data_IF_246109239420
#
_entry.id   IF_246109239420
#
_cell.length_a   1.000
_cell.length_b   1.000
_cell.length_c   1.000
_cell.angle_alpha   90.00
_cell.angle_beta   90.00
_cell.angle_gamma   90.00
#
_symmetry.space_group_name_H-M   'P 1'
#
loop_
_entity.id
_entity.type
_entity.pdbx_description
1 polymer ?
#
# COMPACT_ATOMS: atom_id res chain seq x y z
N UNK A 1 0.26 -27.57 9.45
CA UNK A 1 1.53 -27.94 8.54
C UNK A 1 2.27 -26.37 9.37
N UNK A 2 1.68 -25.74 10.08
CA UNK A 2 2.24 -24.75 11.47
C UNK A 2 3.23 -25.74 12.23
N UNK A 3 2.94 -26.58 12.57
CA UNK A 3 3.44 -27.61 13.54
C UNK A 3 4.28 -28.70 13.19
N UNK A 4 4.44 -28.96 11.61
CA UNK A 4 5.18 -29.29 10.36
C UNK A 4 6.79 -28.55 10.72
N UNK A 5 6.05 -26.96 10.07
CA UNK A 5 6.90 -26.35 10.33
C UNK A 5 7.91 -26.17 11.60
N UNK A 6 7.49 -25.79 12.47
CA UNK A 6 8.52 -25.67 13.58
C UNK A 6 8.83 -27.01 14.24
N UNK A 7 8.76 -28.01 13.74
CA UNK A 7 9.38 -29.78 14.03
C UNK A 7 10.11 -29.91 12.31
N UNK A 8 10.02 -29.44 11.83
CA UNK A 8 11.21 -29.56 10.30
C UNK A 8 11.00 -30.64 9.42
N UNK A 9 9.79 -31.15 9.58
CA UNK A 9 9.15 -32.02 8.91
C UNK A 9 9.48 -31.94 7.41
N UNK A 10 9.46 -32.77 6.86
CA UNK A 10 9.66 -32.63 5.27
C UNK A 10 8.49 -31.75 4.82
N UNK A 11 8.20 -31.20 3.94
CA UNK A 11 6.71 -30.44 2.99
C UNK A 11 6.47 -31.31 2.28
N UNK A 12 5.11 -31.48 2.62
CA UNK A 12 4.16 -32.54 1.87
C UNK A 12 3.43 -31.44 0.67
N UNK A 13 2.99 -31.77 -0.34
CA UNK A 13 2.49 -31.52 -1.35
C UNK A 13 1.49 -30.60 -0.89
N UNK A 14 0.23 -30.34 -0.13
CA UNK A 14 -0.07 -29.47 0.38
C UNK A 14 0.66 -28.07 0.89
N UNK A 15 1.63 -28.24 2.15
CA UNK A 15 2.76 -27.52 2.55
C UNK A 15 3.66 -26.60 1.21
N UNK A 16 3.98 -27.14 0.09
CA UNK A 16 4.08 -26.86 -0.83
C UNK A 16 3.09 -25.75 -1.35
N UNK A 17 2.15 -25.82 -1.74
CA UNK A 17 0.74 -25.01 -1.97
C UNK A 17 1.00 -23.61 -1.02
N UNK A 18 1.37 -23.38 -0.10
CA UNK A 18 0.91 -22.60 0.97
C UNK A 18 2.43 -21.42 0.71
N UNK A 19 3.32 -21.80 -0.20
CA UNK A 19 4.35 -20.53 -0.57
C UNK A 19 3.67 -20.09 -1.32
N UNK A 20 3.96 -18.30 -1.47
CA UNK A 20 3.26 -17.48 -2.43
C UNK A 20 4.17 -17.77 -3.55
N UNK A 21 3.68 -16.76 -4.34
CA UNK A 21 4.52 -16.75 -5.80
C UNK A 21 6.15 -16.63 -5.44
N UNK A 22 6.09 -15.26 -4.67
CA UNK A 22 7.57 -15.28 -4.31
C UNK A 22 7.97 -15.73 -3.06
N UNK A 23 7.12 -16.71 -2.36
CA UNK A 23 7.77 -17.15 -1.32
C UNK A 23 9.21 -18.46 -2.07
N UNK A 24 9.96 -18.30 -1.14
CA UNK A 24 10.50 -19.76 -1.34
C UNK A 24 11.13 -20.42 0.09
N UNK A 25 11.25 -21.70 -0.10
CA UNK A 25 12.14 -22.47 1.76
C UNK A 25 13.06 -21.68 2.30
N UNK A 26 13.40 -21.73 3.62
CA UNK A 26 14.01 -20.82 3.93
C UNK A 26 15.83 -21.91 3.54
N UNK A 27 16.78 -21.15 3.22
CA UNK A 27 17.93 -22.49 2.76
C UNK A 27 18.48 -22.62 4.23
N UNK A 28 18.49 -22.29 5.44
CA UNK A 28 18.84 -22.83 6.49
C UNK A 28 17.17 -23.15 7.77
N UNK A 29 17.31 -23.90 7.92
CA UNK A 29 16.47 -24.60 9.21
C UNK A 29 16.82 -23.71 10.47
N UNK A 30 16.54 -22.98 10.91
CA UNK A 30 16.58 -22.03 12.02
C UNK A 30 15.90 -23.03 13.38
N UNK A 31 16.59 -23.06 14.29
CA UNK A 31 15.80 -23.65 15.54
C UNK A 31 14.58 -22.60 15.79
N UNK A 32 13.64 -22.55 15.73
CA UNK A 32 12.58 -21.95 16.46
C UNK A 32 12.52 -21.78 17.91
N UNK A 33 12.93 -20.90 18.81
CA UNK A 33 12.60 -20.89 20.25
C UNK A 33 11.16 -20.29 20.26
N UNK A 34 10.98 -19.77 19.63
CA UNK A 34 9.63 -18.88 20.53
C UNK A 34 8.75 -18.58 19.00
N UNK A 35 7.04 -18.59 19.27
CA UNK A 35 6.27 -18.11 18.00
C UNK A 35 5.38 -16.93 18.99
N UNK A 36 5.04 -15.95 18.00
CA UNK A 36 4.15 -14.92 17.99
C UNK A 36 3.28 -14.81 17.13
N UNK A 37 1.55 -14.79 17.12
CA UNK A 37 0.82 -14.26 16.01
C UNK A 37 0.33 -13.33 16.05
N UNK A 38 -0.01 -12.93 14.79
CA UNK A 38 -0.62 -11.39 14.44
C UNK A 38 -1.69 -11.41 13.63
N UNK A 39 -2.65 -10.66 13.13
CA UNK A 39 -3.94 -10.97 12.77
C UNK A 39 -4.94 -11.51 13.68
N UNK A 40 -6.61 -11.21 13.03
CA UNK A 40 -7.25 -11.55 13.85
C UNK A 40 -7.69 -12.45 14.66
N UNK A 41 -7.24 -13.65 13.90
CA UNK A 41 -6.88 -15.06 14.87
C UNK A 41 -6.14 -14.78 16.23
N UNK A 42 -5.26 -14.33 16.18
CA UNK A 42 -4.16 -14.18 16.92
C UNK A 42 -5.07 -13.22 18.19
N UNK A 43 -5.62 -12.09 17.85
CA UNK A 43 -6.66 -10.95 18.81
C UNK A 43 -7.59 -12.19 19.52
N UNK A 44 -8.14 -13.25 19.12
CA UNK A 44 -9.02 -14.44 19.71
C UNK A 44 -7.58 -15.68 20.35
N UNK A 45 -7.06 -15.73 19.95
CA UNK A 45 -6.19 -16.52 20.73
C UNK A 45 -5.77 -16.06 21.89
N UNK A 46 -5.08 -15.02 21.53
CA UNK A 46 -4.57 -14.03 23.34
C UNK A 46 -6.07 -13.71 24.03
N UNK A 47 -6.76 -12.70 23.50
CA UNK A 47 -7.62 -12.12 24.33
C UNK A 47 -9.30 -13.33 24.61
N UNK A 48 -9.49 -14.46 24.08
CA UNK A 48 -10.11 -15.21 24.44
C UNK A 48 -11.10 -15.49 22.81
N UNK A 49 -12.16 -16.56 23.39
CA UNK A 49 -12.84 -16.98 22.23
C UNK A 49 -14.18 -15.98 22.76
N UNK A 50 -15.14 -15.75 21.38
CA UNK A 50 -16.66 -15.11 21.74
C UNK A 50 -17.31 -16.80 22.39
N UNK A 51 -18.25 -16.26 22.74
CA UNK A 51 -19.54 -16.89 23.00
C UNK A 51 -20.10 -18.06 21.51
N UNK A 52 -20.08 -17.14 20.67
CA UNK A 52 -20.51 -17.58 19.17
C UNK A 52 -19.25 -17.80 18.49
N UNK A 53 -19.07 -19.24 17.89
CA UNK A 53 -17.77 -19.53 17.20
C UNK A 53 -17.72 -19.03 15.69
N UNK A 54 -19.02 -18.55 15.33
CA UNK A 54 -19.16 -18.09 13.94
C UNK A 54 -19.39 -15.74 14.08
N UNK A 55 -19.44 -15.43 15.25
CA UNK A 55 -19.33 -14.25 15.48
C UNK A 55 -18.79 -13.84 14.73
N UNK A 56 -17.43 -13.56 13.82
CA UNK A 56 -16.75 -12.99 12.76
C UNK A 56 -17.38 -13.19 11.15
N UNK A 57 -18.54 -14.62 10.80
CA UNK A 57 -19.03 -14.80 10.05
C UNK A 57 -17.37 -15.63 9.22
N UNK A 58 -16.56 -16.40 9.91
CA UNK A 58 -15.55 -16.97 9.46
C UNK A 58 -15.35 -18.04 10.44
N UNK A 59 -13.73 -19.25 9.80
CA UNK A 59 -13.42 -20.26 10.68
C UNK A 59 -12.43 -19.77 11.85
N UNK A 60 -12.07 -18.53 11.89
CA UNK A 60 -11.06 -17.82 12.69
C UNK A 60 -10.87 -18.36 13.91
N UNK A 61 -11.85 -18.24 14.76
CA UNK A 61 -12.52 -18.38 16.24
C UNK A 61 -11.89 -20.02 16.18
N UNK A 62 -12.33 -21.15 15.45
CA UNK A 62 -12.14 -22.34 15.19
C UNK A 62 -10.32 -22.32 15.19
N UNK A 63 -9.80 -21.40 14.28
CA UNK A 63 -8.45 -21.55 13.58
C UNK A 63 -7.37 -21.06 15.50
N UNK A 64 -8.03 -19.98 15.65
CA UNK A 64 -7.29 -20.01 17.37
C UNK A 64 -7.29 -21.50 18.39
N UNK A 65 -8.37 -21.52 18.11
CA UNK A 65 -8.80 -22.91 19.37
C UNK A 65 -7.99 -23.83 18.37
N UNK A 66 -8.08 -24.00 17.37
CA UNK A 66 -7.27 -25.76 16.86
C UNK A 66 -5.54 -24.96 17.27
N UNK A 67 -5.08 -24.13 17.07
CA UNK A 67 -3.89 -23.74 17.97
C UNK A 67 -3.28 -23.72 18.86
N UNK A 68 -3.90 -23.07 19.62
CA UNK A 68 -4.11 -23.20 21.14
C UNK A 68 -4.21 -24.29 22.25
N UNK A 69 -4.61 -25.65 21.18
CA UNK A 69 -4.91 -26.90 21.58
C UNK A 69 -4.01 -27.69 20.83
N UNK A 70 -3.12 -27.36 19.62
CA UNK A 70 -2.30 -28.74 18.98
C UNK A 70 -0.95 -29.27 20.17
N UNK A 71 -1.23 -30.39 20.16
CA UNK A 71 0.11 -30.79 20.85
C UNK A 71 1.14 -30.41 20.50
N UNK A 72 1.58 -30.33 19.71
CA UNK A 72 3.06 -29.44 19.24
C UNK A 72 3.72 -27.73 19.67
N UNK A 73 2.55 -26.94 19.04
CA UNK A 73 2.45 -25.35 19.23
C UNK A 73 2.04 -24.90 20.79
N UNK A 74 1.40 -25.69 21.61
CA UNK A 74 1.32 -25.25 22.98
C UNK A 74 2.94 -25.52 23.65
N UNK A 75 3.28 -26.58 23.07
CA UNK A 75 4.79 -26.78 23.82
C UNK A 75 6.12 -25.42 23.18
N UNK A 76 5.83 -24.73 21.91
CA UNK A 76 6.57 -23.70 21.83
C UNK A 76 6.36 -22.26 23.11
N UNK A 77 7.20 -21.98 23.65
CA UNK A 77 6.59 -20.70 24.07
C UNK A 77 6.16 -19.47 23.03
N UNK A 78 5.44 -18.78 23.44
CA UNK A 78 4.54 -17.99 22.74
C UNK A 78 4.51 -16.62 23.73
N UNK A 79 5.03 -15.61 23.02
CA UNK A 79 5.23 -14.03 23.40
C UNK A 79 3.70 -13.62 22.14
N UNK A 80 2.97 -12.39 23.30
CA UNK A 80 1.96 -11.94 22.74
C UNK A 80 2.57 -10.63 22.12
N UNK A 81 2.08 -10.01 20.83
CA UNK A 81 2.44 -9.26 19.64
C UNK A 81 1.51 -7.85 20.32
N UNK A 82 2.27 -6.80 20.36
CA UNK A 82 1.89 -5.89 20.72
C UNK A 82 0.77 -5.11 20.28
N UNK A 83 0.32 -5.95 18.38
CA UNK A 83 -0.40 -5.64 17.66
C UNK A 83 -1.19 -6.80 16.99
N UNK A 84 -2.22 -7.26 17.21
CA UNK A 84 -2.84 -8.27 16.41
C UNK A 84 -3.92 -8.06 15.18
N UNK A 85 -5.06 -7.46 15.20
CA UNK A 85 -6.13 -7.34 14.05
C UNK A 85 -5.43 -5.78 13.24
N UNK A 86 -4.73 -5.08 13.56
CA UNK A 86 -3.83 -4.17 13.29
C UNK A 86 -2.59 -4.15 12.66
N UNK A 87 -2.29 -5.44 12.68
CA UNK A 87 -0.65 -5.56 12.03
C UNK A 87 -0.67 -5.26 11.16
N UNK A 88 -1.16 -5.66 10.24
CA UNK A 88 -0.62 -5.00 8.72
C UNK A 88 -1.15 -3.75 8.47
N UNK A 89 -2.07 -3.07 8.73
CA UNK A 89 -2.15 -1.68 8.67
C UNK A 89 -0.85 -0.96 9.46
N UNK A 90 -0.22 -1.20 10.85
CA UNK A 90 0.78 -0.63 11.08
C UNK A 90 2.03 -1.07 10.83
N UNK A 91 2.35 -2.73 9.96
CA UNK A 91 2.91 -2.98 9.03
C UNK A 91 3.19 -2.12 8.14
N UNK A 92 2.11 -1.93 7.34
CA UNK A 92 2.17 -1.12 5.79
C UNK A 92 2.75 0.47 6.67
N UNK A 93 2.02 1.05 7.44
CA UNK A 93 2.12 2.33 7.75
C UNK A 93 4.29 2.80 8.40
N UNK A 94 4.61 1.27 8.71
CA UNK A 94 5.79 1.44 8.74
C UNK A 94 6.92 1.45 7.95
N UNK A 95 6.33 0.60 6.97
CA UNK A 95 7.25 0.41 5.70
C UNK A 95 7.80 1.13 4.99
N UNK A 96 8.82 1.87 5.40
CA UNK A 96 9.44 3.01 4.57
C UNK A 96 10.02 2.67 3.22
N UNK A 97 9.71 2.95 1.86
CA UNK A 97 10.72 2.87 0.85
C UNK A 97 11.77 3.89 0.42
N UNK A 98 12.59 3.09 0.82
CA UNK A 98 13.84 4.66 0.42
C UNK A 98 14.18 4.45 -1.08
N UNK A 99 13.47 5.34 -1.86
CA UNK A 99 13.95 5.84 -2.93
C UNK A 99 14.51 6.70 -3.03
N UNK A 100 16.34 6.88 -3.74
CA UNK A 100 17.23 7.84 -3.93
C UNK A 100 16.88 8.08 -5.77
N UNK A 101 17.03 9.40 -5.70
CA UNK A 101 17.23 9.96 -6.60
C UNK A 101 15.86 10.51 -7.48
N UNK A 102 14.42 10.16 -7.17
CA UNK A 102 13.28 10.67 -7.78
C UNK A 102 13.58 12.33 -7.86
N UNK A 103 13.02 12.77 -8.68
CA UNK A 103 12.24 13.92 -8.80
C UNK A 103 11.04 14.72 -8.29
N UNK A 104 10.73 15.14 -7.26
CA UNK A 104 9.67 15.92 -6.53
C UNK A 104 9.61 17.32 -7.23
N UNK A 105 8.37 17.67 -7.19
CA UNK A 105 7.51 19.02 -7.33
C UNK A 105 6.51 18.87 -6.30
N UNK A 106 6.66 19.89 -5.43
CA UNK A 106 5.60 19.92 -4.45
C UNK A 106 5.15 21.48 -4.40
N UNK A 107 4.03 21.70 -3.91
CA UNK A 107 3.82 22.91 -3.26
C UNK A 107 3.52 22.76 -2.05
N UNK A 108 3.84 24.01 -0.98
CA UNK A 108 3.94 24.40 0.68
C UNK A 108 2.65 23.27 0.61
N UNK A 109 3.12 22.47 1.46
CA UNK A 109 1.84 21.34 2.86
C UNK A 109 2.67 21.23 3.78
N UNK A 110 2.26 20.28 4.15
CA UNK A 110 2.63 19.70 5.67
C UNK A 110 3.12 18.70 5.55
N UNK A 111 4.62 18.41 5.15
CA UNK A 111 5.08 17.29 5.57
C UNK A 111 5.88 16.89 6.87
N UNK A 112 6.09 15.80 7.03
CA UNK A 112 5.60 14.45 6.57
C UNK A 112 4.08 14.05 6.04
N UNK A 113 3.82 13.54 5.17
CA UNK A 113 2.25 12.62 5.08
C UNK A 113 2.68 11.07 5.03
N UNK A 114 2.12 10.03 6.44
CA UNK A 114 2.27 9.04 6.05
C UNK A 114 1.27 8.24 5.82
N UNK A 115 1.53 6.99 5.16
CA UNK A 115 0.05 5.68 4.99
C UNK A 115 -0.72 5.91 4.42
N UNK A 116 0.10 6.50 2.86
CA UNK A 116 -1.30 6.97 1.58
C UNK A 116 -1.14 5.77 0.79
N UNK A 117 -2.54 5.29 0.83
CA UNK A 117 -3.05 3.95 0.16
C UNK A 117 -2.38 4.42 -1.95
N UNK A 118 -2.36 3.79 -2.39
CA UNK A 118 -1.92 3.55 -3.88
C UNK A 118 -2.98 3.43 -4.22
N UNK A 119 -2.98 4.20 -5.69
CA UNK A 119 -4.41 3.87 -7.01
C UNK A 119 -3.56 3.90 -7.68
N UNK A 120 -3.33 2.83 -8.59
CA UNK A 120 -2.57 2.78 -9.64
C UNK A 120 -3.46 2.18 -10.87
N UNK A 121 -3.25 3.23 -11.84
CA UNK A 121 -3.80 2.95 -13.31
C UNK A 121 -2.96 2.09 -14.30
N UNK A 122 -3.31 1.27 -14.87
CA UNK A 122 -2.44 0.41 -15.81
C UNK A 122 -2.03 0.81 -16.95
N UNK A 123 -1.12 0.88 -17.80
CA UNK A 123 -0.76 1.16 -19.04
C UNK A 123 -1.63 1.18 -20.17
N UNK A 124 -2.81 0.71 -20.13
CA UNK A 124 -4.06 0.32 -21.30
C UNK A 124 -4.66 1.59 -20.83
N UNK A 125 -4.98 2.02 -19.75
CA UNK A 125 -5.62 3.04 -19.03
C UNK A 125 -5.45 4.52 -19.37
N UNK A 126 -3.90 4.18 -18.74
CA UNK A 126 -3.11 5.43 -19.55
C UNK A 126 -2.92 5.98 -20.55
N UNK A 127 -3.12 5.30 -21.59
CA UNK A 127 -3.16 5.68 -23.18
C UNK A 127 -4.16 6.33 -23.95
N UNK A 128 -5.59 5.97 -22.94
CA UNK A 128 -6.97 6.62 -24.07
C UNK A 128 -7.29 7.54 -22.75
N UNK A 129 -7.36 8.69 -23.21
CA UNK A 129 -8.13 9.79 -22.25
C UNK A 129 -9.23 9.76 -21.80
N UNK A 130 -10.34 9.08 -22.57
CA UNK A 130 -11.47 8.53 -21.95
C UNK A 130 -11.02 7.26 -20.73
N UNK A 131 -10.72 6.44 -21.44
CA UNK A 131 -10.32 5.14 -19.96
C UNK A 131 -9.33 5.87 -19.01
N UNK A 132 -8.48 6.87 -19.11
CA UNK A 132 -7.95 7.38 -17.92
C UNK A 132 -8.78 7.69 -16.83
N UNK A 133 -9.51 8.75 -17.82
CA UNK A 133 -10.60 9.61 -16.49
C UNK A 133 -11.89 8.68 -15.78
N UNK A 134 -12.00 7.86 -16.98
CA UNK A 134 -12.83 7.00 -16.62
C UNK A 134 -12.92 6.00 -15.28
N UNK A 135 -11.68 5.33 -15.16
CA UNK A 135 -10.88 4.45 -14.12
C UNK A 135 -10.28 5.30 -13.27
N UNK A 136 -9.90 6.54 -13.36
CA UNK A 136 -9.54 7.30 -11.95
C UNK A 136 -10.76 7.67 -11.66
N UNK A 137 -11.67 8.23 -12.10
CA UNK A 137 -13.35 8.34 -11.33
C UNK A 137 -13.61 7.14 -10.30
N UNK A 138 -13.93 5.71 -10.98
CA UNK A 138 -13.76 4.22 -10.68
C UNK A 138 -13.47 4.26 -9.35
N UNK A 139 -11.90 4.21 -9.69
CA UNK A 139 -11.07 3.95 -8.63
C UNK A 139 -11.09 4.14 -7.38
N UNK A 140 -11.12 6.35 -7.35
CA UNK A 140 -11.16 6.86 -6.55
C UNK A 140 -12.47 6.48 -5.50
N UNK A 141 -13.36 6.25 -6.02
CA UNK A 141 -14.81 5.57 -5.13
C UNK A 141 -14.60 4.73 -4.14
N UNK A 142 -13.54 3.54 -4.38
CA UNK A 142 -12.95 2.95 -3.59
C UNK A 142 -12.07 3.36 -2.13
N UNK A 143 -11.66 4.99 -2.39
CA UNK A 143 -11.33 5.57 -1.19
C UNK A 143 -12.15 6.29 -0.43
N UNK A 144 -13.39 6.48 -1.08
CA UNK A 144 -14.55 6.92 -0.07
C UNK A 144 -14.77 6.18 1.27
N UNK A 145 -14.77 7.15 2.19
CA UNK A 145 -14.77 6.82 3.77
C UNK A 145 -16.30 7.93 4.27
N UNK A 146 -17.59 7.17 4.67
CA UNK A 146 -18.43 8.08 4.78
C UNK A 146 -18.83 9.12 4.48
N UNK A 147 -18.83 9.64 2.76
CA UNK A 147 -18.86 10.14 1.52
C UNK A 147 -17.53 11.43 1.30
N UNK A 148 -17.09 11.11 2.18
CA UNK A 148 -15.56 11.87 2.09
C UNK A 148 -14.60 11.19 0.98
N UNK A 149 -13.38 11.81 0.43
CA UNK A 149 -12.50 11.21 -0.55
C UNK A 149 -11.60 11.02 0.85
N UNK A 150 -10.88 9.93 0.87
CA UNK A 150 -9.19 10.12 1.75
C UNK A 150 -8.15 10.11 0.97
N UNK A 151 -7.47 10.69 1.70
CA UNK A 151 -6.03 11.39 0.53
C UNK A 151 -5.72 9.69 0.35
N UNK A 152 -5.09 9.71 -1.31
CA UNK A 152 -4.87 8.98 -2.02
C UNK A 152 -3.56 9.31 -2.97
N UNK A 153 -2.72 8.31 -2.88
CA UNK A 153 -1.37 8.80 -4.26
C UNK A 153 -1.65 7.61 -5.61
N UNK A 154 -1.98 8.86 -6.86
CA UNK A 154 -2.73 8.44 -7.98
C UNK A 154 -1.73 7.88 -8.78
N UNK A 155 -0.88 6.73 -9.21
CA UNK A 155 -0.04 6.63 -9.89
C UNK A 155 -0.32 5.68 -10.99
N UNK A 156 0.79 5.87 -11.93
CA UNK A 156 0.99 5.72 -13.30
C UNK A 156 2.38 5.81 -13.57
N UNK A 157 2.40 4.97 -15.11
CA UNK A 157 3.91 4.70 -15.67
C UNK A 157 4.71 5.84 -16.10
N UNK A 158 3.75 6.80 -16.64
CA UNK A 158 4.07 8.07 -17.94
C UNK A 158 4.96 7.50 -18.71
N UNK A 159 5.42 6.21 -19.26
CA UNK A 159 6.28 6.04 -20.32
C UNK A 159 6.04 6.30 -21.81
N UNK A 160 4.53 7.00 -22.15
CA UNK A 160 3.92 6.73 -23.23
C UNK A 160 3.98 8.33 -23.73
N UNK A 161 4.30 9.42 -22.64
CA UNK A 161 4.36 10.93 -22.51
C UNK A 161 5.72 11.33 -22.60
N UNK A 162 6.25 11.10 -23.41
CA UNK A 162 8.00 11.65 -23.64
C UNK A 162 8.50 13.08 -24.36
N UNK A 163 7.02 13.46 -24.97
CA UNK A 163 7.39 14.78 -25.86
C UNK A 163 6.44 15.85 -24.56
N UNK A 164 6.89 16.90 -25.45
CA UNK A 164 6.60 18.43 -24.33
C UNK A 164 4.73 18.52 -24.42
N UNK A 165 4.06 18.41 -25.62
CA UNK A 165 2.73 17.92 -25.68
C UNK A 165 1.95 17.09 -24.96
N UNK A 166 2.60 15.91 -25.21
CA UNK A 166 2.36 14.69 -24.79
C UNK A 166 1.76 14.80 -23.02
N UNK A 167 3.06 15.39 -22.74
CA UNK A 167 2.58 15.41 -21.19
C UNK A 167 2.23 16.79 -20.96
N UNK A 168 1.89 17.87 -21.77
CA UNK A 168 0.37 19.04 -21.32
C UNK A 168 -0.85 18.22 -21.37
N UNK A 169 -0.96 17.21 -22.31
CA UNK A 169 -2.15 16.59 -22.53
C UNK A 169 -2.94 15.52 -21.36
N UNK A 170 -1.47 14.80 -20.94
CA UNK A 170 -1.64 13.92 -19.79
C UNK A 170 -2.01 14.85 -18.25
N UNK A 171 -1.13 15.41 -18.43
CA UNK A 171 -1.67 16.76 -16.85
C UNK A 171 -3.03 17.22 -17.23
N UNK A 172 -3.40 17.79 -18.69
CA UNK A 172 -5.33 17.83 -18.71
C UNK A 172 -5.58 16.40 -18.16
N UNK A 173 -5.84 15.51 -19.05
CA UNK A 173 -5.93 13.90 -18.52
C UNK A 173 -6.62 13.99 -17.09
N UNK A 174 -5.12 14.38 -16.00
CA UNK A 174 -5.32 14.16 -14.93
C UNK A 174 -5.97 14.98 -14.64
N UNK A 175 -6.13 16.24 -14.69
CA UNK A 175 -7.17 17.55 -13.73
C UNK A 175 -8.22 17.14 -13.75
N UNK A 176 -8.20 16.35 -15.26
CA UNK A 176 -9.91 15.93 -15.68
C UNK A 176 -10.48 14.75 -14.92
N UNK A 177 -9.84 13.76 -14.92
CA UNK A 177 -10.24 12.91 -13.67
C UNK A 177 -9.64 13.01 -12.30
N UNK A 178 -9.10 13.48 -11.80
CA UNK A 178 -8.96 14.25 -10.60
C UNK A 178 -9.80 15.31 -9.99
N UNK A 179 -10.48 15.76 -10.39
CA UNK A 179 -11.66 16.82 -9.99
C UNK A 179 -12.06 16.35 -8.45
N UNK A 180 -12.63 15.34 -8.28
CA UNK A 180 -13.22 14.96 -7.05
C UNK A 180 -12.02 15.49 -5.86
N UNK A 181 -10.47 14.67 -6.31
CA UNK A 181 -9.21 15.22 -5.50
C UNK A 181 -8.98 17.00 -5.73
N UNK A 182 -9.22 17.52 -6.64
CA UNK A 182 -9.21 19.04 -6.41
C UNK A 182 -9.63 19.61 -5.87
N UNK A 183 -11.33 19.01 -5.68
CA UNK A 183 -11.95 19.88 -4.90
C UNK A 183 -12.04 19.48 -3.42
N UNK A 184 -11.60 18.81 -3.14
CA UNK A 184 -11.52 17.89 -1.62
C UNK A 184 -10.19 18.74 -0.78
N UNK A 185 -9.94 18.66 0.63
CA UNK A 185 -9.04 19.04 1.40
C UNK A 185 -7.80 18.71 0.86
N UNK A 186 -7.64 17.39 0.82
CA UNK A 186 -6.37 16.60 0.58
C UNK A 186 -5.14 17.00 -0.57
N UNK A 187 -4.01 17.70 -0.17
CA UNK A 187 -2.88 17.47 -1.86
C UNK A 187 -3.30 16.59 -3.33
N UNK A 188 -3.31 16.55 -4.01
CA UNK A 188 -3.53 15.54 -4.80
C UNK A 188 -1.68 15.18 -5.19
N UNK A 189 -1.72 14.10 -5.10
CA UNK A 189 -0.17 13.44 -4.82
C UNK A 189 -0.42 12.39 -6.09
N UNK A 190 0.45 12.38 -6.96
CA UNK A 190 1.24 11.88 -7.79
C UNK A 190 2.41 11.14 -8.12
N UNK A 191 2.40 9.80 -8.38
CA UNK A 191 3.61 9.48 -8.28
C UNK A 191 4.00 8.15 -9.79
N UNK A 192 4.92 8.67 -10.20
CA UNK A 192 5.11 8.55 -11.88
C UNK A 192 6.85 7.26 -11.82
N UNK A 193 6.25 6.33 -12.85
CA UNK A 193 7.60 5.74 -12.36
C UNK A 193 8.47 5.96 -13.75
N UNK A 194 8.11 6.88 -14.26
CA UNK A 194 9.24 7.24 -15.73
C UNK A 194 9.33 9.07 -15.01
N UNK A 195 10.60 9.53 -15.29
CA UNK A 195 11.45 10.88 -15.25
C UNK A 195 10.48 12.00 -15.90
N UNK A 196 9.64 12.23 -15.24
CA UNK A 196 8.44 13.37 -16.05
C UNK A 196 8.03 14.28 -14.59
N UNK A 197 7.94 14.33 -13.32
CA UNK A 197 7.60 14.74 -12.71
C UNK A 197 7.65 16.04 -12.81
N UNK A 198 9.03 16.85 -13.10
CA UNK A 198 9.19 18.33 -12.81
C UNK A 198 8.25 19.04 -14.35
N UNK A 199 8.31 18.08 -15.44
CA UNK A 199 7.50 18.91 -16.40
C UNK A 199 5.92 18.70 -16.60
N UNK A 200 5.57 18.10 -15.53
CA UNK A 200 4.50 17.22 -15.33
C UNK A 200 3.45 17.92 -14.36
N UNK A 201 4.18 18.29 -13.14
CA UNK A 201 4.30 18.79 -12.62
C UNK A 201 4.12 20.35 -12.43
N UNK A 202 4.46 21.18 -13.33
CA UNK A 202 4.22 22.47 -13.71
C UNK A 202 3.50 22.18 -14.95
N UNK A 203 3.01 21.79 -15.75
CA UNK A 203 2.18 21.84 -16.49
C UNK A 203 0.69 21.99 -15.70
N UNK A 204 0.73 20.91 -14.72
CA UNK A 204 -0.21 20.53 -13.78
C UNK A 204 -0.69 22.13 -12.93
N UNK A 205 0.52 22.89 -12.38
CA UNK A 205 0.37 23.89 -11.46
C UNK A 205 -0.12 24.77 -12.20
N UNK A 206 0.26 25.29 -13.44
CA UNK A 206 -0.13 26.19 -15.07
C UNK A 206 -2.18 25.73 -14.96
N UNK A 207 -2.39 24.89 -15.19
CA UNK A 207 -3.81 24.14 -15.12
C UNK A 207 -4.69 24.51 -13.77
N UNK A 208 -3.70 24.45 -12.99
CA UNK A 208 -4.56 24.48 -11.58
C UNK A 208 -4.68 25.96 -11.31
N UNK A 209 -4.08 26.86 -12.05
CA UNK A 209 -3.38 28.40 -11.45
C UNK A 209 -2.95 28.63 -10.27
N UNK A 210 -2.36 27.62 -9.72
CA UNK A 210 -2.07 27.02 -8.68
C UNK A 210 -2.51 27.43 -7.21
N UNK A 211 -3.73 27.13 -7.12
CA UNK A 211 -4.68 27.27 -6.18
C UNK A 211 -4.89 25.54 -5.35
N UNK A 212 -4.38 24.91 -5.67
CA UNK A 212 -4.63 23.24 -5.75
C UNK A 212 -2.65 23.22 -4.87
N UNK A 213 -2.60 22.40 -3.61
CA UNK A 213 -1.62 21.74 -3.34
C UNK A 213 -1.54 20.62 -3.88
N UNK A 214 -0.37 19.88 -4.75
CA UNK A 214 0.20 19.03 -5.41
C UNK A 214 1.46 18.53 -5.04
N UNK A 215 1.67 17.13 -5.02
CA UNK A 215 2.76 16.28 -4.87
C UNK A 215 2.91 15.75 -6.06
N UNK A 216 4.14 15.84 -6.99
CA UNK A 216 4.71 14.83 -8.07
C UNK A 216 6.24 14.26 -8.08
N UNK A 217 5.89 13.17 -7.80
CA UNK A 217 7.18 11.97 -7.70
C UNK A 217 7.13 11.32 -8.89
N UNK A 218 8.51 10.94 -9.15
CA UNK A 218 9.36 10.56 -10.36
C UNK A 218 10.30 9.19 -9.99
N UNK A 219 10.47 8.28 -10.69
CA UNK A 219 11.14 7.02 -10.10
C UNK A 219 10.47 6.06 -9.17
N UNK A 220 9.29 6.21 -9.10
CA UNK A 220 9.25 5.18 -7.85
C UNK A 220 7.91 3.97 -8.38
N UNK A 221 8.16 2.94 -8.29
CA UNK A 221 7.59 2.05 -8.65
C UNK A 221 6.03 1.10 -7.50
N UNK A 222 5.44 1.69 -7.31
CA UNK A 222 4.12 0.88 -6.70
C UNK A 222 3.14 0.41 -7.03
N UNK A 223 2.03 -0.69 -6.37
CA UNK A 223 1.18 -1.07 -7.45
C UNK A 223 -0.36 -1.18 -6.18
N UNK A 224 -1.20 -1.32 -6.60
CA UNK A 224 -2.39 -1.19 -6.25
C UNK A 224 -2.53 -2.09 -4.66
N UNK A 225 -3.17 -1.47 -3.76
CA UNK A 225 -2.93 -2.13 -2.46
C UNK A 225 -1.52 -1.70 -1.68
N UNK A 226 -0.40 -1.38 -2.24
CA UNK A 226 1.24 -0.48 -1.33
C UNK A 226 0.30 1.07 -0.71
N UNK A 227 0.62 1.53 0.18
CA UNK A 227 0.74 2.30 0.65
C UNK A 227 2.66 2.89 1.11
N UNK A 228 2.34 4.22 0.50
CA UNK A 228 3.87 5.22 0.50
C UNK A 228 3.67 6.00 1.76
N UNK A 229 5.11 6.81 2.02
CA UNK A 229 5.25 8.02 3.09
C UNK A 229 6.34 8.69 2.08
N UNK A 230 5.53 9.84 2.19
CA UNK A 230 6.07 11.31 2.07
C UNK A 230 6.83 11.92 3.04
N UNK A 231 7.92 11.86 3.31
CA UNK A 231 9.13 12.36 4.04
C UNK A 231 9.36 14.21 4.15
N UNK A 232 9.91 14.53 5.25
CA UNK A 232 10.62 16.14 5.47
C UNK A 232 11.07 16.37 4.02
N UNK A 233 11.20 17.44 3.30
CA UNK A 233 12.43 18.13 2.62
C UNK A 233 13.39 18.26 3.31
N UNK A 234 14.43 17.26 2.57
CA UNK A 234 15.83 17.04 3.02
C UNK A 234 16.61 18.54 2.36
N UNK A 235 17.46 19.18 2.67
CA UNK A 235 17.92 20.73 2.06
C UNK A 235 17.74 21.26 0.36
N UNK A 236 17.32 22.23 0.27
CA UNK A 236 17.40 22.94 -1.14
C UNK A 236 15.92 22.26 -1.49
N UNK A 237 14.88 21.46 -0.70
CA UNK A 237 13.80 21.46 -1.56
C UNK A 237 13.65 20.15 -2.13
N UNK A 238 14.63 19.22 -1.71
CA UNK A 238 14.44 18.11 -1.98
C UNK A 238 13.57 17.08 -0.94
N UNK A 239 12.51 16.41 -0.99
CA UNK A 239 11.50 15.41 -0.23
C UNK A 239 12.28 13.92 -0.51
N UNK A 240 12.49 13.26 0.22
CA UNK A 240 12.87 11.80 0.44
C UNK A 240 11.52 11.00 0.79
N UNK A 241 11.22 10.23 0.03
CA UNK A 241 10.04 9.40 0.13
C UNK A 241 10.03 8.27 1.06
#
# INVERSE_FOLDING_TARGET
QLAQAINKEPADEMHSRMYTNQGKRLKEEPVINAVTYSGGVASVYYEGEPADVFAYHDVGVLLARAIKNHPVLKTVPTYQAAETIRATVVGAGTHTTNVSGSTIQYTDGKLPIKNIPVLKLTEDEEQNPVMFKESLRRKLKLYETEGALEQVAIVFSGRYHTSFLEIQELAQMVVDGAEEVIAGPHPLILVIENDIAKVLGNAINVLLKRQKKFICIDGIFANDGDYIDIGEPVAQGRVVP
#
